data_IF_127765601980
#
_entry.id   IF_127765601980
#
_cell.length_a   1.000
_cell.length_b   1.000
_cell.length_c   1.000
_cell.angle_alpha   90.00
_cell.angle_beta   90.00
_cell.angle_gamma   90.00
#
_symmetry.space_group_name_H-M   'P 1'
#
loop_
_entity.id
_entity.type
_entity.pdbx_description
1 polymer ?
#
# COMPACT_ATOMS: atom_id res chain seq x y z
N UNK A 1 -2.38 -10.92 -34.47
CA UNK A 1 -2.47 -9.56 -34.53
C UNK A 1 -1.24 -8.79 -35.25
N UNK A 2 -1.30 -8.30 -36.72
CA UNK A 2 -0.42 -7.41 -37.43
C UNK A 2 0.28 -6.43 -36.46
N UNK A 3 1.10 -5.98 -36.82
CA UNK A 3 2.14 -4.75 -36.21
C UNK A 3 1.03 -3.58 -37.21
N UNK A 4 0.98 -2.72 -35.76
CA UNK A 4 0.46 -1.01 -36.57
C UNK A 4 1.59 -0.90 -37.94
N UNK A 5 2.43 -0.72 -37.49
CA UNK A 5 3.59 -0.21 -38.77
C UNK A 5 3.11 -1.61 -40.56
N UNK A 6 3.25 -2.85 -39.97
CA UNK A 6 2.77 -3.49 -41.41
C UNK A 6 1.37 -3.18 -42.16
N UNK A 7 -0.10 -2.71 -40.99
CA UNK A 7 -0.86 -2.37 -41.61
C UNK A 7 -0.57 -1.11 -42.42
N UNK A 8 0.21 -0.32 -42.08
CA UNK A 8 0.40 1.08 -42.56
C UNK A 8 1.10 0.47 -43.94
N UNK A 9 1.85 0.06 -43.84
CA UNK A 9 2.83 -0.06 -45.35
C UNK A 9 1.79 -0.74 -45.90
N UNK A 10 1.03 -1.57 -45.95
CA UNK A 10 0.04 -2.43 -46.72
C UNK A 10 -0.57 -1.45 -46.90
N UNK A 11 -1.64 -0.92 -46.59
CA UNK A 11 -2.71 0.44 -46.90
C UNK A 11 -1.50 1.24 -47.93
N UNK A 12 -0.41 2.10 -47.20
CA UNK A 12 -0.06 3.06 -48.30
C UNK A 12 0.44 1.68 -50.02
N UNK A 13 1.13 0.47 -49.96
CA UNK A 13 1.20 0.36 -50.70
C UNK A 13 -0.21 0.01 -51.72
N UNK A 14 -1.00 -0.37 -50.82
CA UNK A 14 -2.19 -0.30 -51.94
C UNK A 14 -2.91 0.92 -52.53
N UNK A 15 -2.62 1.80 -51.63
CA UNK A 15 -2.77 3.24 -52.60
C UNK A 15 -1.92 3.31 -53.59
N UNK A 16 -0.70 3.39 -54.17
CA UNK A 16 0.10 3.78 -54.75
C UNK A 16 -0.54 3.03 -56.10
N UNK A 17 -0.95 2.09 -55.84
CA UNK A 17 -1.70 1.46 -56.61
C UNK A 17 -2.97 1.75 -57.45
N UNK A 18 -3.18 2.82 -57.12
CA UNK A 18 -4.22 3.74 -57.58
C UNK A 18 -4.25 5.53 -57.46
N UNK A 19 -3.10 6.08 -56.71
CA UNK A 19 -2.69 6.77 -56.65
C UNK A 19 -1.05 6.93 -57.24
N UNK A 20 -0.77 8.28 -57.54
CA UNK A 20 0.45 8.37 -57.83
C UNK A 20 1.81 7.90 -56.50
N UNK A 21 3.43 7.45 -56.60
CA UNK A 21 3.65 7.37 -55.65
C UNK A 21 4.32 8.78 -54.64
N UNK A 22 4.49 9.81 -55.57
CA UNK A 22 4.53 11.01 -55.31
C UNK A 22 3.52 11.86 -54.45
N UNK A 23 1.89 11.51 -54.67
CA UNK A 23 1.17 11.83 -53.88
C UNK A 23 1.31 11.44 -52.61
N UNK A 24 0.97 9.76 -52.85
CA UNK A 24 1.05 9.40 -51.21
C UNK A 24 2.52 9.82 -50.72
N UNK A 25 3.57 9.94 -50.73
CA UNK A 25 4.89 10.66 -50.03
C UNK A 25 4.27 11.92 -49.95
N UNK A 26 3.75 12.42 -50.49
CA UNK A 26 3.12 13.85 -50.12
C UNK A 26 2.44 14.16 -49.13
N UNK A 27 1.53 13.41 -48.72
CA UNK A 27 0.46 13.66 -47.75
C UNK A 27 0.93 12.40 -46.45
N UNK A 28 0.84 11.21 -47.08
CA UNK A 28 1.95 10.26 -45.82
C UNK A 28 2.78 9.88 -45.02
N UNK A 29 3.88 10.32 -45.72
CA UNK A 29 5.55 10.32 -44.89
C UNK A 29 5.59 10.76 -43.78
N UNK A 30 4.69 11.60 -43.22
CA UNK A 30 4.71 11.46 -41.72
C UNK A 30 3.32 11.50 -40.81
N UNK A 31 2.39 10.44 -41.75
CA UNK A 31 1.57 10.06 -41.30
C UNK A 31 1.43 8.59 -40.15
N UNK A 32 1.12 8.23 -39.36
CA UNK A 32 1.25 7.19 -38.16
C UNK A 32 0.20 7.03 -38.01
N UNK A 33 -0.30 5.18 -37.92
CA UNK A 33 -1.59 5.29 -37.04
C UNK A 33 -1.07 4.90 -35.54
N UNK A 34 -2.02 5.46 -34.78
CA UNK A 34 -2.06 5.51 -33.53
C UNK A 34 -3.47 4.96 -32.49
N UNK A 35 -4.15 4.55 -33.57
CA UNK A 35 -5.40 3.05 -33.29
C UNK A 35 -5.58 2.53 -34.32
N UNK A 36 -5.71 1.34 -34.15
CA UNK A 36 -6.31 0.46 -35.02
C UNK A 36 -7.73 -0.61 -33.85
N UNK A 37 -8.44 -0.37 -34.48
CA UNK A 37 -9.58 -1.53 -33.63
C UNK A 37 -10.68 -1.77 -34.95
N UNK A 38 -11.28 -2.93 -34.75
CA UNK A 38 -11.91 -3.61 -35.93
C UNK A 38 -13.24 -2.83 -36.44
N UNK A 39 -13.79 -1.08 -35.63
CA UNK A 39 -13.96 -0.19 -36.57
C UNK A 39 -13.74 0.61 -36.34
N UNK A 40 -12.67 1.37 -35.96
CA UNK A 40 -11.94 2.20 -35.82
C UNK A 40 -10.48 2.34 -36.46
N UNK A 41 -10.27 3.70 -37.40
CA UNK A 41 -8.65 3.62 -37.73
C UNK A 41 -8.41 5.13 -37.37
N UNK A 42 -7.38 5.38 -36.20
CA UNK A 42 -6.98 6.83 -36.08
C UNK A 42 -5.79 6.71 -36.26
N UNK A 43 -5.59 8.03 -37.43
CA UNK A 43 -4.43 8.82 -37.90
C UNK A 43 -3.61 9.69 -37.20
N UNK A 44 -2.25 9.81 -36.83
CA UNK A 44 -1.68 11.34 -36.75
C UNK A 44 -1.03 11.91 -38.06
N UNK A 45 -1.49 12.93 -38.20
CA UNK A 45 -0.65 13.84 -39.67
C UNK A 45 -0.14 15.49 -38.42
N UNK A 46 0.73 15.48 -38.95
CA UNK A 46 1.49 16.99 -37.82
C UNK A 46 1.01 18.11 -38.65
N UNK A 47 -0.14 18.13 -39.43
CA UNK A 47 -0.67 19.30 -40.45
C UNK A 47 -1.62 19.43 -40.56
N UNK A 48 -2.72 20.59 -40.11
CA UNK A 48 -3.67 20.79 -40.07
C UNK A 48 -4.44 20.29 -41.66
N UNK A 49 -3.35 20.80 -42.28
CA UNK A 49 -3.76 21.17 -43.87
C UNK A 49 -3.73 19.98 -44.41
N UNK A 50 -2.62 19.07 -44.06
CA UNK A 50 -2.71 17.48 -44.68
C UNK A 50 -3.98 16.63 -43.66
N UNK A 51 -4.10 16.97 -42.93
CA UNK A 51 -5.28 16.62 -41.78
C UNK A 51 -6.78 16.62 -42.93
N UNK A 52 -6.67 17.82 -43.60
CA UNK A 52 -7.76 18.54 -44.28
C UNK A 52 -7.67 17.26 -45.23
N UNK A 53 -6.87 17.19 -46.12
CA UNK A 53 -6.68 17.03 -47.31
C UNK A 53 -6.88 15.43 -47.43
N UNK A 54 -6.06 14.38 -46.21
CA UNK A 54 -6.71 13.24 -46.13
C UNK A 54 -8.22 12.72 -45.76
N UNK A 55 -8.67 13.44 -44.71
CA UNK A 55 -9.99 13.69 -44.32
C UNK A 55 -11.11 13.81 -45.78
N UNK A 56 -10.83 14.76 -46.71
CA UNK A 56 -11.57 15.09 -47.60
C UNK A 56 -11.85 14.57 -49.43
N UNK A 57 -10.01 13.92 -49.21
CA UNK A 57 -9.71 13.45 -50.53
C UNK A 57 -9.40 11.40 -50.59
N UNK A 58 -8.88 11.19 -49.63
CA UNK A 58 -8.23 9.95 -49.10
C UNK A 58 -8.35 9.06 -48.56
N UNK A 59 -9.95 9.39 -47.31
CA UNK A 59 -10.68 8.38 -46.64
C UNK A 59 -11.28 7.37 -47.93
N UNK A 60 -11.82 7.49 -48.49
CA UNK A 60 -12.34 6.81 -49.47
C UNK A 60 -11.28 5.26 -50.32
N UNK A 61 -10.06 5.85 -50.57
CA UNK A 61 -8.90 4.66 -50.52
C UNK A 61 -8.52 4.04 -49.24
N UNK A 62 -8.51 4.61 -48.22
CA UNK A 62 -7.75 3.90 -47.05
C UNK A 62 -8.62 2.90 -46.68
N UNK A 63 -10.14 2.99 -46.67
CA UNK A 63 -11.22 2.04 -46.25
C UNK A 63 -11.53 1.15 -47.35
N UNK A 64 -11.38 1.24 -48.83
CA UNK A 64 -11.23 -0.28 -49.98
C UNK A 64 -9.75 -0.76 -49.40
N UNK A 65 -8.72 -0.08 -49.53
CA UNK A 65 -7.80 -0.76 -48.56
C UNK A 65 -7.78 -1.39 -47.30
N UNK A 66 -8.30 -0.79 -46.35
CA UNK A 66 -8.63 -1.79 -45.19
C UNK A 66 -9.53 -2.85 -45.43
N UNK A 67 -10.58 -2.45 -46.18
CA UNK A 67 -11.65 -3.68 -46.44
C UNK A 67 -11.21 -4.80 -47.22
N UNK A 68 -9.84 -4.70 -48.16
CA UNK A 68 -9.53 -5.01 -49.19
C UNK A 68 -8.94 -6.12 -48.74
N UNK A 69 -7.31 -5.59 -47.86
CA UNK A 69 -6.69 -6.39 -47.54
C UNK A 69 -6.56 -7.09 -46.16
N UNK A 70 -7.70 -6.63 -45.23
CA UNK A 70 -7.79 -6.80 -43.99
C UNK A 70 -9.31 -7.07 -43.35
N UNK A 71 -10.25 -7.10 -44.69
CA UNK A 71 -11.56 -7.39 -44.35
C UNK A 71 -12.24 -6.65 -43.31
N UNK A 72 -11.80 -5.23 -42.92
CA UNK A 72 -12.37 -4.63 -41.88
C UNK A 72 -12.85 -3.40 -42.08
N UNK A 73 -14.01 -2.57 -41.52
CA UNK A 73 -14.54 -1.95 -42.06
C UNK A 73 -14.62 -0.73 -41.00
N UNK A 74 -14.15 0.24 -41.43
CA UNK A 74 -13.49 1.28 -39.82
C UNK A 74 -13.67 2.79 -40.50
N UNK A 75 -13.98 3.30 -39.29
CA UNK A 75 -14.11 5.04 -39.34
C UNK A 75 -12.93 5.31 -38.85
N UNK A 76 -12.15 6.21 -39.96
CA UNK A 76 -11.46 7.08 -40.28
C UNK A 76 -11.13 8.50 -39.41
N UNK A 77 -10.40 8.19 -38.97
CA UNK A 77 -10.41 9.48 -38.37
C UNK A 77 -8.52 10.26 -38.51
N UNK A 78 -8.61 11.53 -38.36
CA UNK A 78 -7.11 12.20 -38.58
C UNK A 78 -7.02 13.12 -37.50
N UNK A 79 -5.96 13.43 -36.77
CA UNK A 79 -5.78 14.19 -35.53
C UNK A 79 -4.38 14.53 -36.30
N UNK A 80 -4.54 15.99 -35.97
CA UNK A 80 -3.31 17.01 -36.21
C UNK A 80 -2.75 16.76 -34.74
N UNK A 81 -1.62 18.58 -34.71
CA UNK A 81 -0.66 18.61 -33.85
C UNK A 81 -1.25 19.24 -32.24
N UNK A 82 -2.92 19.64 -33.35
CA UNK A 82 -3.49 20.65 -32.01
C UNK A 82 -4.12 19.33 -30.94
N UNK A 83 -4.56 18.30 -31.32
CA UNK A 83 -5.74 17.34 -31.18
C UNK A 83 -4.95 16.17 -30.45
N UNK A 84 -3.54 16.17 -31.25
CA UNK A 84 -3.11 14.84 -30.40
C UNK A 84 -2.75 14.61 -28.57
N UNK A 85 -2.78 16.00 -28.50
CA UNK A 85 -2.28 15.82 -26.98
C UNK A 85 -3.83 15.41 -26.02
N UNK A 86 -5.07 16.10 -26.53
CA UNK A 86 -6.10 16.08 -26.15
C UNK A 86 -6.62 14.21 -26.11
N UNK A 87 -5.81 13.88 -27.69
CA UNK A 87 -6.67 12.61 -27.94
C UNK A 87 -5.07 11.36 -26.78
N UNK A 88 -4.31 11.63 -26.67
CA UNK A 88 -3.64 11.00 -26.34
C UNK A 88 -3.88 10.84 -24.54
N UNK A 89 -4.30 12.25 -24.41
CA UNK A 89 -5.27 12.42 -23.01
C UNK A 89 -6.12 10.75 -22.61
N UNK A 90 -6.98 11.31 -23.63
CA UNK A 90 -8.20 10.43 -24.05
C UNK A 90 -8.22 8.67 -23.99
N UNK A 91 -6.74 8.65 -25.20
CA UNK A 91 -6.73 6.75 -25.26
C UNK A 91 -6.17 6.45 -24.69
N UNK A 92 -5.78 7.01 -23.70
CA UNK A 92 -5.25 5.61 -22.50
C UNK A 92 -6.51 5.33 -21.65
N UNK A 93 -7.51 4.36 -22.44
CA UNK A 93 -8.62 3.63 -21.10
C UNK A 93 -7.82 3.79 -20.31
N UNK A 94 -8.37 4.10 -19.09
CA UNK A 94 -7.85 4.31 -17.72
C UNK A 94 -7.81 2.60 -17.55
N UNK A 95 -6.28 2.37 -16.99
CA UNK A 95 -6.26 0.52 -16.67
C UNK A 95 -7.01 0.34 -15.74
N UNK A 96 -8.50 -0.43 -16.32
CA UNK A 96 -9.26 -0.58 -15.53
C UNK A 96 -8.83 -1.33 -14.30
N UNK A 97 -8.61 -0.57 -13.24
CA UNK A 97 -8.06 -1.23 -12.08
C UNK A 97 -9.61 -2.27 -11.64
N UNK A 98 -9.34 -3.39 -11.11
CA UNK A 98 -10.12 -4.31 -10.88
C UNK A 98 -10.17 -4.06 -9.73
N UNK A 99 -11.63 -3.28 -9.19
CA UNK A 99 -11.59 -3.28 -7.88
C UNK A 99 -12.17 -4.60 -7.24
N UNK A 100 -11.24 -4.67 -6.17
CA UNK A 100 -11.98 -5.92 -5.30
C UNK A 100 -13.38 -5.58 -5.09
N UNK A 101 -14.28 -6.49 -5.13
CA UNK A 101 -15.76 -5.84 -5.12
C UNK A 101 -15.66 -6.13 -3.32
N UNK A 102 -15.25 -6.47 -2.61
CA UNK A 102 -15.30 -6.92 -0.96
C UNK A 102 -14.90 -5.91 -0.60
N UNK A 103 -13.76 -4.84 -1.39
CA UNK A 103 -13.38 -3.63 -0.57
C UNK A 103 -14.62 -2.36 -1.32
N UNK A 104 -15.50 -2.41 -0.56
CA UNK A 104 -16.42 -1.07 -0.32
C UNK A 104 -16.83 -0.67 1.00
N UNK A 105 -16.85 1.09 1.02
CA UNK A 105 -17.74 1.17 2.39
C UNK A 105 -18.35 0.39 3.06
N UNK A 106 -19.42 -0.28 2.51
CA UNK A 106 -20.63 -0.90 3.34
C UNK A 106 -20.27 -2.07 4.15
N UNK A 107 -19.07 -2.77 3.68
CA UNK A 107 -18.42 -3.77 3.64
C UNK A 107 -17.04 -3.86 5.02
N UNK A 108 -16.80 -2.24 4.86
CA UNK A 108 -15.91 -1.45 6.11
C UNK A 108 -16.08 -1.41 7.62
N UNK A 109 -15.74 -2.23 8.73
CA UNK A 109 -16.40 -1.75 9.43
C UNK A 109 -15.70 -0.84 10.52
N UNK A 110 -16.91 -0.01 10.66
CA UNK A 110 -16.29 1.06 11.37
C UNK A 110 -16.40 1.13 13.25
N UNK A 111 -15.14 1.86 13.66
CA UNK A 111 -15.07 1.39 15.03
C UNK A 111 -14.63 2.52 15.68
N UNK A 112 -14.10 2.88 16.88
CA UNK A 112 -13.79 4.09 17.52
C UNK A 112 -12.49 4.40 17.02
N UNK A 113 -11.60 3.46 16.81
CA UNK A 113 -10.43 3.41 16.43
C UNK A 113 -10.10 3.63 15.07
N UNK A 114 -11.05 3.73 13.91
CA UNK A 114 -10.85 3.89 12.57
C UNK A 114 -12.26 5.24 11.84
N UNK A 115 -12.95 5.50 12.70
CA UNK A 115 -13.69 6.32 12.55
C UNK A 115 -13.49 7.29 11.43
N UNK A 116 -12.65 8.10 12.38
CA UNK A 116 -12.39 9.07 11.56
C UNK A 116 -11.69 9.29 10.45
N UNK A 117 -10.82 8.17 9.99
CA UNK A 117 -10.23 7.70 8.77
C UNK A 117 -11.37 7.63 7.82
N UNK A 118 -12.14 6.88 8.09
CA UNK A 118 -13.34 6.00 7.27
C UNK A 118 -14.33 7.54 7.12
N UNK A 119 -14.95 8.25 7.49
CA UNK A 119 -15.75 9.99 7.24
C UNK A 119 -14.87 10.57 6.52
N UNK A 120 -13.22 10.77 6.96
CA UNK A 120 -12.45 11.48 5.90
C UNK A 120 -12.39 10.47 4.36
N UNK A 121 -12.19 9.49 4.25
CA UNK A 121 -12.58 8.56 2.67
C UNK A 121 -14.04 9.20 2.58
N UNK A 122 -15.03 8.63 3.18
CA UNK A 122 -16.14 9.10 2.44
C UNK A 122 -16.29 10.46 2.01
N UNK A 123 -16.22 11.48 2.90
CA UNK A 123 -16.06 12.84 2.27
C UNK A 123 -15.09 13.27 0.90
N UNK A 124 -14.02 12.56 1.11
CA UNK A 124 -13.60 12.44 -0.07
C UNK A 124 -13.91 11.81 -1.62
N UNK A 125 -14.70 10.75 -1.14
CA UNK A 125 -14.76 9.82 -2.33
C UNK A 125 -16.68 10.52 -3.09
N UNK A 126 -17.18 11.13 -2.02
CA UNK A 126 -18.04 11.87 -2.59
C UNK A 126 -18.01 13.19 -3.35
N UNK A 127 -16.99 13.98 -2.98
CA UNK A 127 -16.30 15.54 -3.62
C UNK A 127 -14.86 15.47 -3.43
N UNK A 128 -14.81 14.36 -4.28
CA UNK A 128 -12.99 14.51 -4.47
C UNK A 128 -12.34 15.91 -5.52
N UNK A 129 -11.44 16.51 -4.69
CA UNK A 129 -10.54 18.12 -4.75
C UNK A 129 -11.43 19.03 -3.99
N UNK A 130 -12.54 18.84 -3.77
CA UNK A 130 -13.31 20.15 -2.63
C UNK A 130 -12.83 20.03 -0.94
N UNK A 131 -13.15 18.84 -0.65
CA UNK A 131 -13.13 18.86 1.10
C UNK A 131 -11.57 18.55 1.38
N UNK A 132 -10.71 17.29 0.95
CA UNK A 132 -9.15 17.48 1.56
C UNK A 132 -8.27 16.87 0.82
N UNK A 133 -7.96 17.76 0.67
CA UNK A 133 -6.52 17.14 -0.36
C UNK A 133 -5.24 17.67 -0.53
N UNK A 134 -3.91 16.55 0.04
CA UNK A 134 -4.00 15.59 -0.27
C UNK A 134 -4.74 15.10 0.87
N UNK A 135 -5.75 13.83 1.00
CA UNK A 135 -5.77 12.88 2.37
C UNK A 135 -5.08 11.95 2.81
N UNK A 136 -4.20 11.46 3.76
CA UNK A 136 -3.20 10.78 4.14
C UNK A 136 -3.34 10.53 5.44
N UNK A 137 -3.72 8.80 5.17
CA UNK A 137 -4.23 7.72 5.52
C UNK A 137 -2.94 7.10 6.08
N UNK A 138 -2.52 6.71 7.64
CA UNK A 138 -1.87 6.17 8.35
C UNK A 138 -2.39 5.19 9.45
N UNK A 139 -1.65 4.28 9.61
CA UNK A 139 -1.65 3.33 10.76
C UNK A 139 -0.63 1.90 10.61
N UNK A 140 -0.82 1.16 11.40
CA UNK A 140 -0.04 -0.07 11.25
C UNK A 140 -0.62 -1.16 10.10
N UNK A 141 0.54 -2.00 9.93
CA UNK A 141 -0.05 -3.13 8.51
C UNK A 141 -1.23 -3.98 8.78
N UNK A 142 -2.02 -4.54 7.94
CA UNK A 142 -3.58 -4.78 8.44
C UNK A 142 -4.77 -4.13 8.98
N UNK A 143 -4.85 -3.05 9.02
CA UNK A 143 -5.72 -2.34 9.25
C UNK A 143 -6.66 -1.63 8.54
N UNK A 144 -6.96 -1.99 7.09
CA UNK A 144 -8.28 -1.52 6.41
C UNK A 144 -7.39 -0.17 5.55
N UNK A 145 -6.19 0.02 5.08
CA UNK A 145 -6.09 1.27 4.55
C UNK A 145 -5.75 1.14 3.38
N UNK A 146 -5.61 -0.14 2.47
CA UNK A 146 -6.23 -0.42 0.94
C UNK A 146 -7.08 -0.58 0.69
N UNK A 147 -8.13 -1.16 1.64
CA UNK A 147 -9.47 -0.66 1.87
C UNK A 147 -10.17 0.33 1.58
N UNK A 148 -9.68 1.20 2.51
CA UNK A 148 -9.92 2.59 2.31
C UNK A 148 -10.03 3.24 0.39
N UNK A 149 -8.70 2.98 0.60
CA UNK A 149 -8.54 3.12 -1.45
C UNK A 149 -9.34 2.79 -2.09
N UNK A 150 -9.32 1.50 -2.33
CA UNK A 150 -10.10 1.03 -2.97
C UNK A 150 -11.85 1.39 -2.79
N UNK A 151 -12.41 1.47 -1.70
CA UNK A 151 -13.49 1.96 -1.47
C UNK A 151 -14.26 3.55 -1.97
N UNK A 152 -13.29 4.44 -1.72
CA UNK A 152 -12.78 5.69 -2.43
C UNK A 152 -13.23 5.40 -4.14
N UNK A 153 -12.09 4.60 -4.81
CA UNK A 153 -11.43 4.70 -5.95
C UNK A 153 -13.30 4.09 -6.43
N UNK A 154 -13.64 2.95 -5.69
CA UNK A 154 -15.51 2.57 -6.60
C UNK A 154 -16.01 3.43 -6.26
N UNK A 155 -16.37 4.06 -5.28
CA UNK A 155 -17.36 5.35 -5.00
C UNK A 155 -17.16 6.05 -6.31
N UNK A 156 -15.59 6.90 -6.34
CA UNK A 156 -15.36 8.04 -7.48
C UNK A 156 -15.85 7.38 -9.18
N UNK A 157 -15.32 6.41 -9.20
CA UNK A 157 -15.71 5.45 -10.48
C UNK A 157 -17.49 5.76 -11.07
N UNK A 158 -17.91 4.88 -9.63
CA UNK A 158 -19.19 5.27 -9.56
C UNK A 158 -19.99 6.73 -10.32
N UNK A 159 -19.63 7.51 -9.74
CA UNK A 159 -20.08 8.77 -9.38
C UNK A 159 -19.71 9.82 -10.75
N UNK A 160 -18.59 9.64 -10.88
CA UNK A 160 -17.57 9.95 -11.98
C UNK A 160 -17.09 9.08 -13.21
N UNK A 161 -17.95 8.72 -14.17
CA UNK A 161 -17.32 7.35 -14.47
C UNK A 161 -16.18 7.78 -15.92
N UNK A 162 -16.16 9.23 -15.97
CA UNK A 162 -14.83 9.64 -16.60
C UNK A 162 -13.73 9.86 -16.54
N UNK A 163 -13.49 10.22 -14.85
CA UNK A 163 -12.40 10.05 -14.64
C UNK A 163 -11.41 8.98 -14.40
N UNK A 164 -9.90 9.54 -14.88
CA UNK A 164 -8.74 9.11 -14.75
C UNK A 164 -8.46 8.28 -13.47
N UNK A 165 -8.65 7.04 -13.26
CA UNK A 165 -8.46 6.48 -11.30
C UNK A 165 -7.25 6.11 -11.76
N UNK A 166 -5.96 6.28 -10.98
CA UNK A 166 -4.68 5.82 -10.31
C UNK A 166 -4.39 5.23 -9.67
N UNK A 167 -4.17 4.29 -9.18
CA UNK A 167 -4.24 3.23 -8.29
C UNK A 167 -2.59 2.32 -8.53
N UNK A 168 -1.36 3.01 -7.40
CA UNK A 168 -0.11 2.29 -7.45
C UNK A 168 0.49 2.14 -5.67
N UNK A 169 1.27 1.32 -5.90
CA UNK A 169 1.87 1.41 -4.60
C UNK A 169 3.63 1.97 -4.70
N UNK A 170 3.75 2.26 -3.21
CA UNK A 170 4.96 3.42 -3.52
C UNK A 170 6.33 2.36 -4.09
N UNK A 171 6.16 0.95 -4.02
CA UNK A 171 7.49 0.52 -4.71
C UNK A 171 7.71 0.21 -6.00
N UNK A 172 6.21 0.34 -6.36
CA UNK A 172 5.59 -0.48 -7.77
C UNK A 172 5.69 1.13 -8.49
N UNK A 173 5.74 2.39 -7.95
CA UNK A 173 6.06 3.46 -8.62
C UNK A 173 7.08 3.76 -8.96
N UNK A 174 8.27 3.09 -8.08
CA UNK A 174 9.51 3.72 -7.66
C UNK A 174 10.47 2.66 -9.26
N UNK A 175 9.80 1.00 -9.38
CA UNK A 175 9.96 0.29 -10.28
C UNK A 175 9.64 0.77 -11.58
N UNK A 176 8.95 1.39 -11.93
CA UNK A 176 8.08 1.73 -13.34
C UNK A 176 8.68 2.96 -13.45
N UNK A 177 9.10 3.85 -12.52
CA UNK A 177 9.82 5.07 -12.59
C UNK A 177 11.33 4.47 -13.00
N UNK A 178 11.76 3.17 -13.08
CA UNK A 178 13.17 3.18 -13.21
C UNK A 178 13.28 2.61 -14.48
N UNK A 179 12.13 1.46 -14.44
CA UNK A 179 12.46 1.05 -16.20
C UNK A 179 12.01 2.06 -17.38
N UNK A 180 11.17 3.27 -16.98
CA UNK A 180 10.91 4.02 -17.88
C UNK A 180 12.09 5.00 -18.07
N UNK A 181 13.04 5.73 -17.11
CA UNK A 181 14.17 5.92 -17.48
C UNK A 181 15.37 4.89 -18.56
N UNK A 182 14.72 3.67 -18.05
CA UNK A 182 16.00 2.99 -18.67
C UNK A 182 15.55 2.98 -19.97
N UNK A 183 14.46 3.00 -20.63
CA UNK A 183 14.03 2.50 -21.78
C UNK A 183 13.85 4.27 -22.44
N UNK A 184 14.14 5.29 -22.08
CA UNK A 184 14.00 6.14 -22.48
C UNK A 184 12.39 7.01 -22.61
N UNK A 185 11.06 6.42 -21.84
CA UNK A 185 10.20 6.46 -21.69
C UNK A 185 9.44 7.54 -20.90
N UNK A 186 10.37 8.92 -19.84
CA UNK A 186 9.64 9.43 -18.85
C UNK A 186 8.77 10.38 -19.34
N UNK A 187 8.17 10.91 -20.56
CA UNK A 187 6.77 11.57 -21.00
C UNK A 187 5.46 10.50 -20.81
N UNK A 188 6.18 8.82 -21.37
CA UNK A 188 4.90 7.73 -20.88
C UNK A 188 4.27 7.80 -19.43
N UNK A 189 5.60 7.75 -19.00
CA UNK A 189 5.09 8.04 -17.23
C UNK A 189 4.63 8.65 -16.18
N UNK A 190 5.21 10.21 -17.25
CA UNK A 190 4.57 11.11 -16.47
C UNK A 190 3.07 11.75 -16.60
N UNK A 191 2.70 11.29 -17.75
CA UNK A 191 1.64 11.14 -18.88
C UNK A 191 0.82 10.82 -17.64
N UNK A 192 1.41 9.24 -17.23
CA UNK A 192 0.00 8.27 -16.84
C UNK A 192 -0.39 8.76 -15.71
N UNK A 193 0.81 9.59 -14.87
CA UNK A 193 0.60 9.89 -13.15
C UNK A 193 0.13 11.32 -13.26
N UNK A 194 0.72 12.52 -14.01
CA UNK A 194 -0.08 13.59 -13.58
C UNK A 194 -1.35 13.71 -14.49
N UNK A 195 -2.10 12.75 -15.51
CA UNK A 195 -2.65 13.22 -16.28
C UNK A 195 -4.25 12.38 -15.05
N UNK A 196 -3.58 12.34 -13.66
CA UNK A 196 -4.98 11.32 -13.05
C UNK A 196 -5.79 12.28 -12.14
N UNK A 197 -7.41 12.22 -12.46
CA UNK A 197 -8.15 12.52 -12.04
C UNK A 197 -8.33 12.68 -9.97
N UNK A 198 -7.90 11.48 -10.21
CA UNK A 198 -8.05 10.32 -8.87
C UNK A 198 -6.85 9.45 -8.33
N UNK A 199 -5.70 9.97 -8.00
CA UNK A 199 -4.16 9.57 -7.89
C UNK A 199 -4.35 9.14 -6.17
N UNK A 200 -4.28 7.50 -5.86
CA UNK A 200 -4.33 6.78 -5.05
C UNK A 200 -2.85 6.15 -4.51
N UNK A 201 -2.12 6.07 -3.96
CA UNK A 201 -0.89 5.64 -3.53
C UNK A 201 -0.87 4.74 -2.36
N UNK A 202 -0.43 3.51 -2.59
CA UNK A 202 -0.86 2.44 -1.29
C UNK A 202 0.73 2.10 -1.12
N UNK A 203 0.81 2.50 0.62
CA UNK A 203 2.40 2.51 1.22
C UNK A 203 3.32 2.86 0.63
N UNK A 204 3.39 4.49 0.51
CA UNK A 204 3.92 5.76 0.68
C UNK A 204 5.46 6.03 0.88
N UNK A 205 5.46 5.15 1.98
CA UNK A 205 6.88 5.11 2.93
C UNK A 205 7.91 4.52 1.98
N UNK A 206 7.51 3.60 0.93
CA UNK A 206 8.41 2.59 0.03
C UNK A 206 9.66 3.66 -0.59
N UNK A 207 8.84 4.72 -1.06
CA UNK A 207 9.73 5.93 -1.89
C UNK A 207 10.89 6.45 -0.70
N UNK A 208 10.72 5.89 0.46
CA UNK A 208 11.86 6.82 1.69
C UNK A 208 13.62 6.39 1.16
N UNK A 209 13.85 7.17 1.08
CA UNK A 209 15.40 7.21 0.78
C UNK A 209 16.07 7.19 -0.57
N UNK A 210 14.69 6.76 -1.61
CA UNK A 210 14.90 6.55 -3.10
C UNK A 210 15.06 8.40 -4.19
N UNK A 211 16.15 8.89 -4.03
CA UNK A 211 16.01 10.63 -4.45
C UNK A 211 15.57 10.68 -5.53
N UNK A 212 15.69 10.07 -6.37
CA UNK A 212 15.03 10.20 -8.17
C UNK A 212 13.60 10.21 -8.15
N UNK A 213 12.86 9.31 -7.00
CA UNK A 213 11.97 8.73 -7.11
C UNK A 213 11.07 9.98 -6.03
N UNK A 214 11.77 10.13 -5.34
CA UNK A 214 10.68 11.54 -4.50
C UNK A 214 10.90 12.53 -5.07
N UNK A 215 12.04 12.97 -5.60
CA UNK A 215 11.92 13.64 -6.97
C UNK A 215 11.28 13.94 -8.10
N UNK A 216 10.50 13.26 -8.59
CA UNK A 216 9.44 12.57 -9.48
C UNK A 216 8.31 12.30 -8.76
N UNK A 217 7.79 12.41 -7.76
CA UNK A 217 6.87 12.18 -7.24
C UNK A 217 6.13 13.35 -6.55
N UNK A 218 7.21 14.07 -5.84
CA UNK A 218 6.99 15.61 -5.42
C UNK A 218 7.13 16.56 -7.06
N UNK A 219 7.16 16.26 -8.26
CA UNK A 219 6.16 16.80 -9.35
C UNK A 219 5.23 16.52 -9.62
N UNK A 220 5.02 15.56 -9.47
CA UNK A 220 3.63 14.52 -9.81
C UNK A 220 2.69 15.15 -8.72
N UNK A 221 3.09 14.89 -8.04
CA UNK A 221 2.06 15.48 -6.27
C UNK A 221 2.11 17.01 -6.90
N UNK A 222 2.70 18.04 -6.81
CA UNK A 222 2.74 19.10 -7.76
C UNK A 222 1.62 19.46 -8.46
N UNK A 223 2.06 18.86 -9.68
CA UNK A 223 1.05 18.81 -10.66
C UNK A 223 -0.61 18.72 -10.36
N UNK A 224 -0.80 17.84 -9.69
CA UNK A 224 -2.24 16.98 -9.58
C UNK A 224 -2.83 17.97 -8.19
N UNK A 225 -1.77 18.74 -7.68
CA UNK A 225 -2.69 19.17 -6.34
C UNK A 225 -3.17 20.45 -7.22
N UNK A 226 -2.17 21.36 -8.07
CA UNK A 226 -2.04 22.43 -8.81
C UNK A 226 -3.10 22.22 -10.06
N UNK A 227 -3.22 21.51 -10.57
CA UNK A 227 -4.82 21.29 -10.78
C UNK A 227 -6.28 20.74 -9.88
N UNK A 228 -6.26 20.37 -9.23
CA UNK A 228 -7.13 20.61 -8.13
C UNK A 228 -7.57 19.06 -8.60
N UNK A 229 -6.82 18.28 -8.91
CA UNK A 229 -6.63 16.82 -8.89
C UNK A 229 -7.09 16.34 -7.41
N UNK A 230 -7.25 14.88 -7.18
CA UNK A 230 -7.67 14.18 -5.53
C UNK A 230 -6.26 13.76 -5.16
N UNK A 231 -5.52 13.42 -4.46
CA UNK A 231 -4.64 13.12 -4.53
C UNK A 231 -5.12 12.23 -2.51
N UNK A 232 -4.60 10.72 -2.85
CA UNK A 232 -5.01 9.88 -1.06
C UNK A 232 -3.64 9.09 -1.37
N UNK A 233 -3.04 8.98 0.10
CA UNK A 233 -1.92 8.64 0.33
C UNK A 233 -2.07 7.71 1.21
N UNK A 234 -1.33 6.63 1.27
CA UNK A 234 -1.33 5.69 2.28
C UNK A 234 0.03 5.15 3.23
N UNK A 235 0.06 5.07 4.66
CA UNK A 235 1.39 4.53 5.22
C UNK A 235 1.21 3.53 6.53
N UNK A 236 2.22 3.39 6.94
CA UNK A 236 2.71 2.62 8.09
C UNK A 236 2.84 4.13 9.23
N UNK A 237 2.98 4.74 8.94
CA UNK A 237 3.22 6.01 9.89
C UNK A 237 3.41 7.61 9.73
N UNK A 238 3.19 8.76 10.30
CA UNK A 238 2.73 9.76 9.66
C UNK A 238 4.08 10.00 9.26
N UNK A 239 3.74 11.26 8.25
CA UNK A 239 4.73 11.96 7.30
C UNK A 239 6.17 12.48 8.43
N UNK A 240 5.94 13.03 9.74
CA UNK A 240 7.13 13.70 10.80
C UNK A 240 8.19 12.41 11.16
N UNK A 241 7.56 10.97 11.01
CA UNK A 241 7.96 9.83 11.48
C UNK A 241 8.70 9.10 10.41
N UNK A 242 8.56 9.29 8.71
CA UNK A 242 9.40 9.06 7.92
C UNK A 242 10.82 9.62 7.61
N UNK A 243 11.77 8.26 8.57
CA UNK A 243 12.94 8.65 8.13
C UNK A 243 13.24 8.66 6.88
N UNK A 244 14.61 9.60 6.37
CA UNK A 244 14.76 9.44 4.73
C UNK A 244 14.02 10.08 3.87
N UNK A 245 12.76 10.15 4.46
CA UNK A 245 11.81 11.12 3.48
C UNK A 245 12.09 12.37 3.56
N UNK A 246 12.11 13.37 2.22
CA UNK A 246 12.56 14.44 2.40
C UNK A 246 11.32 15.45 2.68
N UNK A 247 11.93 16.80 3.24
CA UNK A 247 11.17 17.64 4.06
C UNK A 247 9.96 18.41 3.55
N UNK A 248 10.30 18.76 2.30
CA UNK A 248 9.41 19.28 1.27
C UNK A 248 8.41 18.27 0.64
N UNK A 249 8.51 16.90 1.08
CA UNK A 249 7.21 15.58 1.00
C UNK A 249 6.18 15.63 2.10
N UNK A 250 7.13 15.54 3.27
CA UNK A 250 6.54 15.78 4.43
C UNK A 250 5.32 16.87 4.53
N UNK A 251 6.37 18.32 4.62
CA UNK A 251 5.35 19.58 4.44
C UNK A 251 4.00 19.38 3.58
N UNK A 252 4.29 18.93 1.83
CA UNK A 252 3.30 18.24 0.92
C UNK A 252 1.83 17.43 1.95
N UNK A 253 2.67 16.29 2.09
CA UNK A 253 1.74 15.60 2.97
C UNK A 253 0.73 15.80 4.19
N UNK A 254 1.47 16.74 4.89
CA UNK A 254 0.63 17.73 5.75
C UNK A 254 -0.60 18.90 5.23
N UNK A 255 -0.36 19.58 4.48
CA UNK A 255 -1.20 20.35 3.90
C UNK A 255 -2.48 19.74 3.75
N UNK A 256 -3.06 18.65 3.53
CA UNK A 256 -4.60 18.42 3.90
C UNK A 256 -5.01 17.61 5.21
N UNK A 257 -5.51 16.92 4.81
CA UNK A 257 -6.23 15.81 5.95
C UNK A 257 -5.66 14.77 6.22
N UNK A 258 -4.58 14.52 7.51
CA UNK A 258 -4.58 13.44 8.16
C UNK A 258 -4.85 12.69 8.88
N UNK A 259 -5.22 11.57 8.97
CA UNK A 259 -6.01 10.58 9.69
C UNK A 259 -5.56 8.97 9.93
N UNK A 260 -5.35 8.88 11.24
CA UNK A 260 -4.90 7.98 11.46
C UNK A 260 -5.98 6.19 11.52
N UNK A 261 -5.59 5.34 11.45
CA UNK A 261 -6.28 4.32 12.20
C UNK A 261 -5.44 2.77 12.82
N UNK A 262 -5.68 3.21 14.02
CA UNK A 262 -5.88 2.16 15.60
C UNK A 262 -6.26 0.81 15.17
N UNK A 263 -5.15 -0.12 16.28
CA UNK A 263 -6.00 -1.13 16.12
C UNK A 263 -7.37 -1.36 16.44
N UNK A 264 -8.16 -2.53 16.21
CA UNK A 264 -9.78 -1.68 16.62
C UNK A 264 -9.85 -2.63 17.97
N UNK A 265 -10.36 -2.02 18.61
CA UNK A 265 -11.36 -2.34 19.92
C UNK A 265 -11.75 -3.92 20.05
N UNK A 266 -12.18 -4.19 21.05
CA UNK A 266 -12.56 -6.21 21.48
C UNK A 266 -14.04 -5.68 20.33
N UNK A 267 -14.78 -4.71 20.58
CA UNK A 267 -16.50 -4.57 19.83
C UNK A 267 -16.56 -4.58 18.35
N UNK A 268 -15.59 -4.10 17.93
CA UNK A 268 -15.20 -3.84 16.35
C UNK A 268 -14.38 -5.34 16.04
N UNK A 269 -13.82 -5.51 16.66
CA UNK A 269 -13.13 -6.94 16.20
C UNK A 269 -14.35 -8.02 16.73
N UNK A 270 -14.97 -8.19 17.26
CA UNK A 270 -16.39 -8.72 17.19
C UNK A 270 -17.27 -8.53 15.89
N UNK A 271 -17.07 -7.81 15.53
CA UNK A 271 -17.97 -6.98 14.49
C UNK A 271 -17.55 -7.61 13.28
N UNK A 272 -16.31 -7.09 13.11
CA UNK A 272 -15.32 -7.72 11.60
C UNK A 272 -15.29 -9.26 11.74
N UNK A 273 -15.23 -10.35 13.10
CA UNK A 273 -15.35 -11.67 12.99
C UNK A 273 -16.35 -11.78 12.06
N UNK A 274 -17.82 -12.02 12.89
CA UNK A 274 -19.22 -11.67 12.57
C UNK A 274 -19.50 -11.46 10.98
N UNK A 275 -19.20 -10.53 10.43
CA UNK A 275 -19.48 -10.06 9.20
C UNK A 275 -18.20 -10.68 8.74
N UNK A 276 -17.69 -10.94 8.11
CA UNK A 276 -16.44 -12.28 7.80
C UNK A 276 -17.30 -13.07 7.40
N UNK A 277 -17.75 -13.60 8.27
CA UNK A 277 -18.07 -15.46 8.63
C UNK A 277 -19.27 -15.19 7.94
N UNK A 278 -19.81 -14.19 7.49
CA UNK A 278 -21.44 -13.88 6.99
C UNK A 278 -20.84 -13.96 5.93
N UNK A 279 -20.11 -12.98 5.58
CA UNK A 279 -19.68 -12.88 3.93
C UNK A 279 -18.60 -14.49 3.27
N UNK A 280 -18.69 -15.51 4.03
CA UNK A 280 -17.73 -16.24 3.65
C UNK A 280 -19.02 -17.50 4.00
N UNK A 281 -19.86 -17.47 3.59
CA UNK A 281 -21.41 -18.05 3.80
C UNK A 281 -21.40 -18.96 5.64
N UNK A 282 -21.28 -18.59 6.41
CA UNK A 282 -21.57 -19.35 7.41
C UNK A 282 -21.64 -18.82 8.80
N UNK A 283 -22.25 -19.41 10.05
CA UNK A 283 -22.15 -18.63 11.31
C UNK A 283 -21.01 -19.22 12.05
N UNK A 284 -20.45 -18.15 12.81
CA UNK A 284 -19.94 -18.49 13.96
C UNK A 284 -20.20 -18.52 15.20
N UNK A 285 -20.01 -19.39 16.04
CA UNK A 285 -21.37 -19.12 17.73
C UNK A 285 -20.56 -17.86 18.80
N UNK A 286 -21.59 -16.94 19.16
CA UNK A 286 -21.03 -16.18 19.87
C UNK A 286 -19.26 -16.32 20.88
N UNK A 287 -19.64 -17.41 21.63
CA UNK A 287 -18.59 -17.90 22.56
C UNK A 287 -16.72 -18.00 21.73
N UNK A 288 -17.21 -18.98 20.23
CA UNK A 288 -16.08 -18.93 19.65
C UNK A 288 -15.82 -17.31 18.85
N UNK A 289 -16.25 -16.57 18.38
CA UNK A 289 -16.25 -15.51 18.08
C UNK A 289 -15.55 -14.29 19.50
N UNK A 290 -16.31 -14.68 20.52
CA UNK A 290 -15.46 -13.78 21.91
C UNK A 290 -14.37 -14.68 21.98
N UNK A 291 -13.92 -15.85 22.08
CA UNK A 291 -12.82 -16.46 21.85
C UNK A 291 -11.40 -16.17 20.96
N UNK A 292 -12.24 -15.60 19.46
CA UNK A 292 -11.04 -15.31 18.99
C UNK A 292 -10.77 -14.07 19.08
N UNK A 293 -11.63 -13.34 19.21
CA UNK A 293 -11.53 -11.52 19.61
C UNK A 293 -10.42 -11.69 20.66
N UNK A 294 -10.94 -11.76 21.84
CA UNK A 294 -9.56 -11.85 22.88
C UNK A 294 -8.49 -12.44 22.69
N UNK A 295 -8.10 -13.35 21.60
CA UNK A 295 -7.13 -14.17 21.60
C UNK A 295 -6.13 -13.31 20.11
N UNK A 296 -6.61 -12.91 19.09
CA UNK A 296 -6.32 -12.08 17.89
C UNK A 296 -6.64 -10.79 18.29
N UNK A 297 -5.67 -9.86 18.29
CA UNK A 297 -5.51 -8.51 18.91
C UNK A 297 -5.11 -7.49 17.70
N UNK A 298 -3.91 -8.05 17.23
CA UNK A 298 -2.74 -7.06 16.65
C UNK A 298 -3.33 -6.44 15.13
N UNK A 299 -3.82 -6.92 14.59
CA UNK A 299 -4.44 -6.58 13.10
C UNK A 299 -5.40 -7.21 12.29
N UNK A 300 -6.38 -6.55 11.49
CA UNK A 300 -8.10 -6.82 10.70
C UNK A 300 -7.40 -8.05 10.19
N UNK A 301 -6.44 -8.17 9.42
CA UNK A 301 -6.04 -8.99 8.16
C UNK A 301 -5.72 -10.01 8.58
N UNK A 302 -5.06 -10.79 10.09
CA UNK A 302 -5.17 -11.72 10.63
C UNK A 302 -6.03 -12.38 11.44
N UNK A 303 -7.56 -11.04 11.88
CA UNK A 303 -8.89 -11.85 12.44
C UNK A 303 -9.40 -12.27 11.28
N UNK A 304 -9.73 -11.90 9.94
CA UNK A 304 -10.05 -12.28 8.28
C UNK A 304 -9.45 -13.77 7.91
N UNK A 305 -8.03 -13.44 8.36
CA UNK A 305 -7.07 -14.94 7.99
C UNK A 305 -7.83 -16.29 8.86
N UNK A 306 -7.77 -15.58 10.49
CA UNK A 306 -8.75 -16.78 11.20
C UNK A 306 -9.82 -17.02 11.22
N UNK A 307 -10.42 -16.23 10.55
CA UNK A 307 -12.12 -16.73 10.27
C UNK A 307 -12.18 -18.02 8.98
N UNK A 308 -11.00 -17.23 8.36
CA UNK A 308 -11.01 -18.37 6.63
C UNK A 308 -10.25 -19.59 7.08
N UNK A 309 -9.36 -19.43 8.01
CA UNK A 309 -8.93 -20.94 8.26
C UNK A 309 -9.93 -21.56 9.18
N UNK A 310 -10.25 -21.38 10.12
CA UNK A 310 -11.55 -21.93 10.72
C UNK A 310 -12.70 -22.36 9.79
N UNK A 311 -13.44 -21.94 8.82
CA UNK A 311 -13.81 -22.31 7.91
C UNK A 311 -13.32 -23.75 7.03
N UNK A 312 -12.38 -23.23 6.56
CA UNK A 312 -11.48 -24.66 6.16
C UNK A 312 -11.45 -25.69 6.65
N UNK A 313 -11.37 -25.61 7.99
CA UNK A 313 -11.04 -26.83 8.89
C UNK A 313 -12.69 -27.43 9.18
N UNK A 314 -13.29 -26.67 9.09
CA UNK A 314 -15.14 -26.66 8.82
C UNK A 314 -15.62 -27.52 7.82
N UNK A 315 -15.11 -26.95 6.68
CA UNK A 315 -15.66 -27.25 5.55
C UNK A 315 -14.83 -28.94 4.96
N UNK A 316 -13.41 -29.01 5.28
CA UNK A 316 -12.26 -30.22 4.81
C UNK A 316 -12.74 -31.10 5.78
N UNK A 317 -12.51 -30.79 6.61
CA UNK A 317 -12.57 -31.76 8.38
C UNK A 317 -13.69 -32.12 9.16
N UNK A 318 -14.75 -31.56 8.87
CA UNK A 318 -16.46 -31.62 9.52
C UNK A 318 -15.74 -31.20 10.55
N UNK A 319 -15.12 -29.87 10.91
CA UNK A 319 -14.28 -29.47 12.45
C UNK A 319 -16.16 -28.94 12.93
N UNK A 320 -16.49 -29.76 14.01
CA UNK A 320 -17.76 -28.96 15.15
C UNK A 320 -16.75 -27.67 15.91
N UNK A 321 -17.64 -26.45 15.31
CA UNK A 321 -17.22 -24.97 15.98
C UNK A 321 -17.73 -24.35 17.33
N UNK A 322 -16.53 -25.34 18.11
CA UNK A 322 -16.45 -25.01 19.37
C UNK A 322 -15.03 -24.76 19.91
N UNK A 323 -15.12 -24.02 20.95
CA UNK A 323 -13.85 -23.17 21.92
C UNK A 323 -12.91 -23.87 21.93
N UNK A 324 -12.70 -25.57 22.01
CA UNK A 324 -11.41 -26.54 22.21
C UNK A 324 -10.83 -26.62 21.06
N UNK A 325 -12.03 -26.72 19.49
CA UNK A 325 -11.87 -27.61 18.47
C UNK A 325 -10.92 -26.29 17.71
N UNK A 326 -11.21 -24.88 18.08
CA UNK A 326 -11.08 -23.76 17.32
C UNK A 326 -9.60 -23.26 17.70
N UNK A 327 -9.92 -23.23 19.69
CA UNK A 327 -8.31 -23.14 19.57
C UNK A 327 -7.51 -23.82 19.17
N UNK A 328 -7.30 -25.14 19.14
CA UNK A 328 -6.54 -26.02 18.66
C UNK A 328 -6.09 -25.92 16.93
N UNK A 329 -7.27 -25.19 16.10
CA UNK A 329 -7.02 -24.96 14.92
C UNK A 329 -6.18 -23.97 14.32
N UNK A 330 -6.45 -23.17 15.41
CA UNK A 330 -4.98 -21.66 15.27
C UNK A 330 -4.48 -20.91 16.43
N UNK A 331 -4.34 -22.53 17.15
CA UNK A 331 -3.11 -22.02 17.98
C UNK A 331 -1.92 -21.25 17.29
N UNK A 332 -1.20 -21.84 16.77
CA UNK A 332 0.20 -21.52 15.84
C UNK A 332 -0.41 -19.75 15.72
N UNK A 333 -1.72 -18.97 15.58
CA UNK A 333 -1.49 -18.13 14.79
C UNK A 333 -1.66 -16.87 15.71
N UNK A 334 -2.20 -17.10 17.12
CA UNK A 334 -1.68 -16.27 18.15
C UNK A 334 -1.19 -16.59 19.08
N UNK A 335 -0.12 -17.91 18.60
CA UNK A 335 0.97 -17.70 19.69
C UNK A 335 2.04 -17.30 18.72
N UNK A 336 2.19 -17.09 17.36
CA UNK A 336 3.09 -16.09 16.38
C UNK A 336 2.68 -14.81 16.82
N UNK A 337 1.57 -14.41 17.35
CA UNK A 337 1.46 -12.75 17.36
C UNK A 337 1.52 -12.45 18.73
N UNK A 338 1.33 -13.47 19.78
CA UNK A 338 2.47 -13.48 21.26
C UNK A 338 3.59 -13.19 20.62
N UNK A 339 4.11 -14.25 20.19
CA UNK A 339 5.41 -13.81 19.85
C UNK A 339 6.27 -12.62 19.08
N UNK A 340 5.39 -12.34 18.24
CA UNK A 340 5.51 -10.86 17.44
C UNK A 340 5.42 -9.60 18.30
N UNK A 341 4.37 -9.25 19.40
CA UNK A 341 4.50 -8.67 20.06
C UNK A 341 5.56 -8.64 21.74
N UNK A 342 6.27 -9.44 21.78
CA UNK A 342 7.27 -9.81 22.62
C UNK A 342 8.14 -8.85 22.20
N UNK A 343 8.99 -7.75 23.20
CA UNK A 343 9.81 -7.09 22.97
C UNK A 343 11.11 -8.03 22.65
N UNK A 344 12.11 -7.27 21.89
CA UNK A 344 13.60 -7.88 21.53
C UNK A 344 14.14 -7.71 22.82
N UNK A 345 15.16 -8.83 22.80
CA UNK A 345 16.38 -8.11 23.88
C UNK A 345 17.08 -7.10 23.82
N UNK A 346 17.08 -6.74 22.47
CA UNK A 346 18.20 -5.23 21.89
C UNK A 346 16.83 -4.21 22.48
N UNK A 347 15.54 -4.27 22.32
CA UNK A 347 15.16 -3.25 23.23
C UNK A 347 15.10 -3.25 24.29
N UNK A 348 15.08 -4.67 25.24
CA UNK A 348 14.71 -4.42 26.63
C UNK A 348 16.27 -3.65 26.88
N UNK A 349 17.44 -4.47 26.31
CA UNK A 349 19.14 -3.90 26.84
C UNK A 349 18.85 -2.51 26.27
N UNK A 350 18.46 -1.98 25.30
CA UNK A 350 18.53 -0.47 25.04
C UNK A 350 17.92 0.82 26.37
N UNK A 351 16.33 0.04 26.85
CA UNK A 351 15.64 1.27 27.69
C UNK A 351 16.79 1.08 28.64
N UNK A 352 16.95 -0.08 28.66
CA UNK A 352 17.73 -0.10 30.57
C UNK A 352 19.05 0.42 30.18
N UNK A 353 19.31 0.21 29.37
CA UNK A 353 20.60 0.84 28.78
C UNK A 353 20.55 2.88 29.12
N UNK A 354 19.27 3.03 28.27
CA UNK A 354 18.77 5.08 28.59
C UNK A 354 18.39 5.18 30.21
N UNK A 355 17.87 3.92 30.63
CA UNK A 355 17.44 4.65 32.14
C UNK A 355 18.18 4.95 33.08
N UNK A 356 19.58 3.48 32.68
CA UNK A 356 21.00 3.78 34.05
C UNK A 356 21.61 4.89 33.41
N UNK A 357 21.79 5.04 32.53
CA UNK A 357 22.59 5.78 31.29
C UNK A 357 23.90 5.20 31.33
N UNK A 358 23.96 3.82 30.73
CA UNK A 358 25.17 3.29 30.84
C UNK A 358 25.48 2.58 29.45
N UNK A 359 25.89 2.95 28.20
CA UNK A 359 26.13 1.98 26.96
C UNK A 359 25.81 0.56 27.26
N UNK A 360 25.16 0.22 26.39
CA UNK A 360 24.62 -1.13 25.84
C UNK A 360 25.33 -2.22 25.73
N UNK A 361 26.62 -1.84 25.23
CA UNK A 361 27.85 -2.35 25.12
C UNK A 361 28.29 -2.85 26.87
N UNK A 362 28.19 -1.86 27.17
CA UNK A 362 29.12 -1.79 28.99
C UNK A 362 28.04 -3.36 29.48
N UNK A 363 26.79 -3.11 29.47
CA UNK A 363 25.85 -3.71 30.31
C UNK A 363 26.22 -4.93 30.03
N UNK A 364 26.34 -5.34 28.16
CA UNK A 364 26.52 -7.24 27.71
C UNK A 364 28.20 -7.50 28.54
N UNK A 365 28.56 -6.52 28.44
CA UNK A 365 30.32 -6.92 28.88
C UNK A 365 30.58 -6.81 30.38
N UNK A 366 31.81 -6.99 30.68
CA UNK A 366 32.22 -7.80 31.43
C UNK A 366 32.51 -6.60 32.96
N UNK A 367 32.45 -5.69 32.65
CA UNK A 367 32.61 -4.70 33.91
C UNK A 367 31.83 -4.39 35.21
N UNK A 368 32.59 -4.79 36.54
CA UNK A 368 32.06 -5.18 37.80
C UNK A 368 31.54 -3.92 38.44
N UNK A 369 31.44 -2.95 38.31
CA UNK A 369 31.41 -1.23 38.93
C UNK A 369 29.43 -2.29 39.44
N UNK A 370 29.14 -1.88 40.46
CA UNK A 370 27.87 -1.38 40.82
C UNK A 370 26.27 -1.33 40.59
N UNK A 371 26.81 0.08 39.46
CA UNK A 371 25.70 0.37 38.83
C UNK A 371 25.61 -0.23 37.50
N UNK A 372 26.94 -0.74 36.83
CA UNK A 372 26.63 -1.83 35.72
C UNK A 372 25.99 -3.05 36.08
N UNK A 373 26.26 -3.54 37.52
CA UNK A 373 26.26 -4.60 37.70
C UNK A 373 24.34 -4.93 37.67
N UNK A 374 24.07 -3.66 39.13
CA UNK A 374 22.24 -3.63 39.17
C UNK A 374 21.80 -3.98 37.63
N UNK A 375 22.41 -2.26 36.93
CA UNK A 375 21.59 -2.55 35.02
C UNK A 375 21.62 -3.81 34.20
N UNK A 376 22.85 -4.73 34.55
CA UNK A 376 22.67 -6.26 33.62
C UNK A 376 21.94 -7.14 34.55
N UNK A 377 21.67 -7.04 35.79
CA UNK A 377 20.95 -7.76 36.63
C UNK A 377 19.29 -7.19 35.85
N UNK A 378 18.98 -6.35 36.20
CA UNK A 378 17.47 -6.21 35.95
C UNK A 378 17.33 -5.94 34.38
N UNK A 379 18.45 -6.16 33.30
CA UNK A 379 18.26 -6.25 32.13
C UNK A 379 17.97 -7.67 32.05
N UNK A 380 18.83 -8.60 32.25
CA UNK A 380 18.44 -10.22 32.55
C UNK A 380 16.94 -10.41 33.29
N UNK A 381 17.05 -9.95 33.78
CA UNK A 381 15.39 -9.88 34.61
C UNK A 381 14.11 -9.42 33.93
N UNK A 382 14.27 -8.56 33.28
CA UNK A 382 13.55 -8.19 32.15
C UNK A 382 13.13 -9.00 31.10
N UNK A 383 14.64 -9.98 30.59
CA UNK A 383 14.74 -10.54 28.93
C UNK A 383 14.09 -11.55 29.23
N UNK A 384 14.36 -11.99 30.74
CA UNK A 384 13.69 -13.22 31.42
C UNK A 384 12.16 -13.33 31.16
N UNK A 385 11.74 -11.58 31.60
CA UNK A 385 10.29 -11.92 32.18
C UNK A 385 9.10 -11.39 30.90
N UNK A 386 9.82 -10.96 29.79
CA UNK A 386 9.51 -10.25 28.84
C UNK A 386 9.20 -11.05 27.50
N UNK A 387 10.04 -11.81 27.45
CA UNK A 387 10.53 -12.79 26.02
C UNK A 387 10.64 -14.49 26.46
N UNK A 388 10.53 -15.39 25.82
CA UNK A 388 10.41 -16.52 25.38
C UNK A 388 11.19 -17.27 25.95
N UNK A 389 13.02 -16.66 26.01
CA UNK A 389 14.16 -17.03 25.64
C UNK A 389 14.32 -17.84 27.01
N UNK A 390 15.54 -19.22 26.89
CA UNK A 390 15.52 -19.83 27.25
C UNK A 390 17.00 -19.59 28.43
N UNK A 391 16.92 -19.97 29.73
CA UNK A 391 18.37 -19.40 30.26
C UNK A 391 19.88 -19.17 29.71
N UNK A 392 20.02 -20.64 28.92
CA UNK A 392 21.13 -20.74 28.09
C UNK A 392 21.19 -19.63 27.03
N UNK A 393 19.95 -18.89 26.18
CA UNK A 393 20.27 -18.38 25.30
C UNK A 393 20.09 -16.68 25.58
N UNK A 394 19.61 -16.62 27.06
CA UNK A 394 19.45 -14.77 27.59
C UNK A 394 21.45 -14.84 28.57
N UNK A 395 21.88 -16.28 28.51
CA UNK A 395 23.75 -16.08 28.89
C UNK A 395 24.18 -15.92 27.38
N UNK A 396 24.35 -16.16 26.39
CA UNK A 396 24.82 -15.81 25.14
C UNK A 396 24.40 -14.41 24.80
N UNK A 397 23.26 -13.76 24.67
CA UNK A 397 23.18 -12.08 24.63
C UNK A 397 24.02 -11.31 25.74
N UNK A 398 24.12 -11.59 26.82
CA UNK A 398 25.02 -11.61 28.03
C UNK A 398 26.54 -11.60 27.86
N UNK A 399 27.03 -12.60 27.16
CA UNK A 399 28.17 -13.09 26.69
C UNK A 399 28.27 -13.79 28.59
N UNK A 400 27.45 -14.68 29.16
CA UNK A 400 27.48 -15.23 30.56
C UNK A 400 27.12 -16.42 30.41
N UNK A 401 27.76 -17.33 31.59
CA UNK A 401 27.15 -18.95 31.55
C UNK A 401 25.07 -18.74 32.19
N UNK A 402 24.88 -19.76 32.09
CA UNK A 402 23.43 -19.58 32.27
C UNK A 402 23.30 -19.83 34.39
N UNK A 403 24.48 -20.35 34.71
CA UNK A 403 24.41 -19.93 36.34
C UNK A 403 24.93 -18.37 36.46
N UNK A 404 25.16 -17.59 36.01
CA UNK A 404 25.04 -16.37 35.97
C UNK A 404 23.65 -15.57 36.30
N UNK A 405 23.06 -15.93 35.27
CA UNK A 405 21.66 -15.64 34.44
C UNK A 405 21.02 -15.84 35.94
N UNK A 406 20.65 -17.14 36.73
CA UNK A 406 20.22 -17.80 37.71
C UNK A 406 20.34 -16.61 39.08
N UNK A 407 21.66 -16.67 38.98
CA UNK A 407 21.82 -15.65 39.96
C UNK A 407 21.26 -14.38 40.06
N UNK A 408 21.52 -13.75 39.06
CA UNK A 408 21.09 -12.23 38.59
C UNK A 408 19.63 -12.05 39.06
N UNK A 409 18.72 -13.33 38.26
CA UNK A 409 17.59 -13.25 38.58
C UNK A 409 16.99 -13.45 39.58
N UNK A 410 17.54 -14.87 40.62
CA UNK A 410 17.53 -15.01 41.96
C UNK A 410 17.42 -13.44 43.02
N UNK A 411 18.24 -12.82 42.33
CA UNK A 411 19.22 -11.36 43.53
C UNK A 411 18.01 -10.44 43.41
N UNK A 412 17.48 -10.38 41.86
CA UNK A 412 16.50 -9.16 41.71
C UNK A 412 15.31 -9.55 42.23
N UNK A 413 14.81 -10.85 42.32
CA UNK A 413 13.32 -11.20 42.74
C UNK A 413 13.70 -11.16 44.49
N UNK A 414 14.37 -11.24 45.12
CA UNK A 414 14.73 -11.11 46.37
C UNK A 414 14.32 -9.42 46.42
N UNK A 415 15.44 -8.84 46.12
CA UNK A 415 14.66 -7.04 46.29
C UNK A 415 13.82 -6.53 45.94
N UNK A 416 12.90 -7.42 44.96
CA UNK A 416 11.50 -7.23 44.47
C UNK A 416 11.02 -7.69 45.89
N UNK A 417 11.08 -8.59 46.15
CA UNK A 417 10.45 -9.61 47.35
C UNK A 417 10.71 -8.51 48.84
N UNK A 418 11.39 -7.98 48.99
CA UNK A 418 11.56 -7.03 50.11
C UNK A 418 11.61 -6.07 49.82
N UNK A 419 10.98 -5.28 49.02
CA UNK A 419 9.61 -4.45 48.72
C UNK A 419 11.08 -3.20 49.07
N UNK A 420 12.14 -2.91 49.10
CA UNK A 420 12.86 -1.80 49.65
C UNK A 420 13.74 -1.47 48.70
N UNK A 421 13.52 -0.06 48.70
CA UNK A 421 14.55 0.82 47.55
C UNK A 421 13.72 1.20 46.15
N UNK A 422 14.23 2.32 45.21
CA UNK A 422 14.41 2.14 44.23
C UNK A 422 13.73 1.30 42.87
N UNK A 423 14.28 0.16 42.93
CA UNK A 423 14.27 -1.22 41.92
C UNK A 423 12.80 -1.37 41.93
N UNK A 424 11.51 -1.39 42.77
CA UNK A 424 10.37 -1.71 42.26
C UNK A 424 9.54 -0.98 41.11
N UNK A 425 10.27 0.57 41.39
CA UNK A 425 9.85 1.38 40.64
C UNK A 425 10.70 1.87 39.16
N UNK A 426 11.65 1.73 38.96
CA UNK A 426 12.82 1.53 38.17
C UNK A 426 11.99 0.45 36.96
N UNK A 427 12.20 -0.59 37.67
CA UNK A 427 11.49 -2.02 36.99
C UNK A 427 10.17 -1.34 36.38
N UNK A 428 9.07 -1.04 37.07
CA UNK A 428 7.80 -0.40 36.55
C UNK A 428 7.80 0.30 35.22
N UNK A 429 8.71 1.52 35.54
CA UNK A 429 9.19 2.55 34.62
C UNK A 429 9.64 2.06 33.16
N UNK A 430 10.80 1.36 33.66
CA UNK A 430 11.58 0.44 32.57
C UNK A 430 10.24 -0.38 31.73
N UNK A 431 9.53 -1.02 32.31
CA UNK A 431 8.85 -1.70 31.82
C UNK A 431 7.85 -1.30 30.62
N UNK A 432 7.17 0.40 31.43
CA UNK A 432 5.88 1.13 30.48
C UNK A 432 6.90 1.30 29.31
N UNK A 433 7.96 1.91 29.56
CA UNK A 433 8.76 2.52 28.02
C UNK A 433 8.96 1.36 27.42
N UNK A 434 9.25 0.50 27.38
CA UNK A 434 9.35 -0.77 26.35
C UNK A 434 7.71 -1.22 26.12
N UNK A 435 6.52 -1.13 26.96
CA UNK A 435 5.31 -1.27 26.02
C UNK A 435 4.62 -0.65 25.54
N UNK A 436 5.31 0.98 26.03
CA UNK A 436 5.08 2.03 24.41
C UNK A 436 5.81 1.98 23.40
N UNK A 437 6.77 0.87 23.07
CA UNK A 437 7.64 1.28 21.88
C UNK A 437 7.16 -0.23 21.12
N UNK A 438 6.62 -1.25 22.25
CA UNK A 438 5.48 -2.15 20.90
C UNK A 438 4.92 -2.32 19.79
#
# INVERSE_FOLDING_TARGET
>A
MYSTAYVWAKVLGHMEARLTPQVVSTWFDDTEILELTDQKLVLYSPSTFRKDIILRRCTGYIKEAMQEIFQMNVEIDVLDETEIEAYRGRSQKPEFIEFNPQFTFDNFVVGSSNRFAHAAAVSVANNPAETYNPLFIYGPSGLGKTHLLYAIASVVHKNHPSYNIVYIKGDQFTNELIAALQEGRNNEFRNKYRNADLFLVDDIQFIAGKESTQEEFFHTFNNLYENHHQIVLTADRPPNEMLRLEDRLKTRFEWGLIADIQPPDFETRMAIIKNKSVSLGFELPDDVCTFIAENVTSNVRLLEGTVKKIRAYHDLDNMELTVPNVSRAIKDMYNKEKAENLPTPSLIIGEVSRFYNIEEAVIRGTLKNKNTAEARQVAMYLVRKLTNLSLPDIGKEFGRDHSTVIHSLKKVEQQLAAGTGSLPDNIRDITANINSKL
#
